data_IF_597077058065
#
_entry.id   IF_597077058065
#
_cell.length_a   1.000
_cell.length_b   1.000
_cell.length_c   1.000
_cell.angle_alpha   90.00
_cell.angle_beta   90.00
_cell.angle_gamma   90.00
#
_symmetry.space_group_name_H-M   'P 1'
#
loop_
_entity.id
_entity.type
_entity.pdbx_description
1 polymer ?
#
# COMPACT_ATOMS: atom_id res chain seq x y z
N UNK A 1 1.70 -2.35 -13.93
CA UNK A 1 2.55 -2.61 -12.91
C UNK A 1 2.83 -1.29 -12.13
N UNK A 2 3.04 -1.64 -11.09
CA UNK A 2 3.33 -0.21 -9.52
C UNK A 2 4.71 0.17 -10.42
N UNK A 3 5.07 1.36 -10.24
CA UNK A 3 6.55 2.20 -10.44
C UNK A 3 6.89 2.09 -9.39
N UNK A 4 8.43 1.89 -9.54
CA UNK A 4 9.56 2.06 -8.33
C UNK A 4 10.45 2.97 -9.39
N UNK A 5 10.45 3.80 -8.87
CA UNK A 5 11.48 4.95 -9.45
C UNK A 5 13.16 4.98 -8.35
N UNK A 6 14.39 4.43 -9.48
CA UNK A 6 15.08 4.30 -8.65
C UNK A 6 16.29 5.93 -8.51
N UNK A 7 16.94 5.68 -7.78
CA UNK A 7 17.57 6.86 -7.47
C UNK A 7 18.53 7.34 -8.92
N UNK A 8 18.90 6.91 -9.60
CA UNK A 8 19.33 6.68 -10.89
C UNK A 8 18.32 7.71 -12.06
N UNK A 9 17.06 8.30 -11.29
CA UNK A 9 15.43 8.79 -12.21
C UNK A 9 15.28 7.65 -13.35
N UNK A 10 15.60 6.78 -13.25
CA UNK A 10 14.84 5.33 -14.40
C UNK A 10 13.86 4.72 -13.05
N UNK A 11 12.87 4.00 -13.59
CA UNK A 11 12.15 2.89 -12.59
C UNK A 11 11.96 1.95 -13.66
N UNK A 12 11.17 0.75 -12.42
CA UNK A 12 10.73 -0.20 -13.12
C UNK A 12 9.12 -0.57 -12.04
N UNK A 13 8.62 -1.24 -13.73
CA UNK A 13 7.34 -1.81 -12.74
C UNK A 13 7.12 -2.73 -12.26
N UNK A 14 7.28 -2.74 -11.02
CA UNK A 14 6.46 -4.14 -10.44
C UNK A 14 5.61 -4.81 -10.93
N UNK A 15 5.47 -6.01 -10.42
CA UNK A 15 4.04 -7.21 -10.44
C UNK A 15 3.47 -7.18 -9.63
N UNK A 16 3.60 -8.35 -9.10
CA UNK A 16 2.81 -9.14 -7.83
C UNK A 16 3.84 -9.05 -6.85
N UNK A 17 2.85 -8.48 -5.69
CA UNK A 17 3.69 -7.87 -4.25
C UNK A 17 4.64 -7.22 -4.37
N UNK A 18 4.47 -6.06 -4.97
CA UNK A 18 5.70 -5.33 -5.91
C UNK A 18 7.59 -5.50 -5.60
N UNK A 19 7.24 -7.03 -5.61
CA UNK A 19 8.82 -7.67 -5.66
C UNK A 19 9.49 -7.44 -6.76
N UNK A 20 10.82 -7.55 -6.86
CA UNK A 20 12.21 -7.78 -7.61
C UNK A 20 11.79 -9.09 -8.81
N UNK A 21 11.15 -8.90 -10.02
CA UNK A 21 11.56 -9.87 -10.92
C UNK A 21 11.64 -9.81 -12.22
N UNK A 22 11.44 -10.99 -13.09
CA UNK A 22 12.85 -11.00 -14.51
C UNK A 22 11.33 -10.46 -14.97
N UNK A 23 10.11 -10.50 -14.87
CA UNK A 23 9.08 -9.65 -15.86
C UNK A 23 8.96 -8.08 -15.44
N UNK A 24 9.86 -7.78 -14.80
CA UNK A 24 9.84 -6.13 -14.64
C UNK A 24 9.97 -5.22 -15.47
N UNK A 25 9.47 -4.59 -15.87
CA UNK A 25 9.09 -3.46 -17.46
C UNK A 25 10.16 -2.27 -17.08
N UNK A 26 11.14 -2.01 -17.40
CA UNK A 26 11.81 -0.36 -17.69
C UNK A 26 11.40 0.72 -17.76
N UNK A 27 11.12 1.37 -17.23
CA UNK A 27 10.87 2.55 -17.51
C UNK A 27 11.77 3.85 -17.68
N UNK A 28 11.87 4.57 -18.75
CA UNK A 28 13.39 5.79 -19.05
C UNK A 28 12.99 6.98 -17.91
N UNK A 29 14.14 7.53 -17.81
CA UNK A 29 14.15 8.32 -17.25
C UNK A 29 12.99 9.93 -17.78
N UNK A 30 13.46 9.63 -19.17
CA UNK A 30 12.61 10.84 -20.12
C UNK A 30 11.31 10.66 -20.10
N UNK A 31 10.56 9.34 -19.94
CA UNK A 31 8.82 9.01 -19.75
C UNK A 31 8.80 9.59 -18.49
N UNK A 32 9.51 9.44 -17.37
CA UNK A 32 9.19 9.41 -16.05
C UNK A 32 9.17 11.53 -16.29
N UNK A 33 9.80 11.92 -16.88
CA UNK A 33 9.90 13.25 -16.39
C UNK A 33 8.69 14.11 -17.09
N UNK A 34 8.12 13.63 -18.29
CA UNK A 34 7.56 14.10 -19.11
C UNK A 34 6.01 14.18 -18.79
N UNK A 35 5.64 12.77 -18.15
CA UNK A 35 4.74 12.53 -17.24
C UNK A 35 4.41 12.49 -16.05
N UNK A 36 5.60 13.21 -15.58
CA UNK A 36 5.25 13.67 -14.21
C UNK A 36 5.30 12.25 -12.86
N UNK A 37 5.56 11.39 -13.27
CA UNK A 37 5.18 10.04 -12.88
C UNK A 37 6.30 9.43 -11.44
N UNK A 38 5.74 9.11 -10.33
CA UNK A 38 6.08 9.05 -9.35
C UNK A 38 6.18 7.51 -8.62
N UNK A 39 7.01 7.13 -8.14
CA UNK A 39 7.29 5.89 -6.79
C UNK A 39 5.72 5.79 -6.58
N UNK A 40 5.28 4.77 -6.92
CA UNK A 40 3.46 3.90 -6.12
C UNK A 40 2.60 4.54 -7.58
N UNK A 41 2.89 5.07 -8.82
CA UNK A 41 1.93 5.17 -9.66
C UNK A 41 1.31 3.78 -10.44
N UNK A 42 0.38 3.10 -10.79
CA UNK A 42 0.17 2.18 -11.54
C UNK A 42 -0.12 2.50 -12.71
N UNK A 43 0.98 2.41 -13.75
CA UNK A 43 1.06 2.45 -15.19
C UNK A 43 0.61 0.96 -15.51
N UNK A 44 -0.42 1.67 -16.69
CA UNK A 44 -1.04 0.18 -18.08
C UNK A 44 -0.31 0.93 -19.07
N UNK A 45 0.36 0.25 -20.40
CA UNK A 45 0.39 0.87 -20.87
C UNK A 45 1.29 -0.40 -22.28
N UNK A 46 2.01 0.03 -23.20
CA UNK A 46 2.49 -1.12 -24.20
C UNK A 46 4.39 -0.93 -24.20
N UNK A 47 4.21 -2.12 -23.78
CA UNK A 47 6.27 -2.92 -23.42
C UNK A 47 6.36 -3.02 -25.10
N UNK A 48 7.77 -2.82 -24.87
CA UNK A 48 8.23 -3.36 -26.61
C UNK A 48 9.28 -5.13 -26.01
N UNK A 49 8.99 -5.42 -26.90
CA UNK A 49 9.71 -7.11 -27.18
C UNK A 49 11.07 -6.82 -26.55
N UNK A 50 11.68 -7.75 -25.46
CA UNK A 50 13.40 -7.62 -25.36
C UNK A 50 13.64 -7.86 -27.04
N UNK A 51 15.17 -7.11 -27.21
CA UNK A 51 16.15 -7.52 -27.93
C UNK A 51 16.95 -8.13 -27.34
N UNK A 52 17.91 -8.86 -28.26
CA UNK A 52 18.70 -9.83 -27.99
C UNK A 52 19.93 -9.11 -26.81
N UNK A 53 20.12 -9.14 -25.95
CA UNK A 53 21.00 -8.91 -24.93
C UNK A 53 20.33 -8.05 -23.96
N UNK A 54 19.18 -7.90 -23.74
CA UNK A 54 18.54 -6.70 -22.99
C UNK A 54 17.83 -7.54 -21.94
N UNK A 55 18.01 -7.44 -20.50
CA UNK A 55 17.61 -7.88 -19.16
C UNK A 55 16.07 -7.47 -18.60
N UNK A 56 15.76 -7.04 -19.35
CA UNK A 56 14.08 -6.46 -18.97
C UNK A 56 12.96 -6.03 -20.11
N UNK A 57 12.15 -6.01 -20.67
CA UNK A 57 11.41 -5.26 -21.72
C UNK A 57 11.59 -3.26 -21.03
N UNK A 58 11.41 -3.23 -22.16
CA UNK A 58 11.01 -1.65 -21.97
C UNK A 58 9.52 -1.07 -21.93
N UNK A 59 9.03 -0.04 -21.03
CA UNK A 59 8.03 0.78 -21.42
C UNK A 59 7.82 1.76 -23.20
N UNK A 60 7.21 1.02 -23.91
CA UNK A 60 7.08 2.24 -25.44
C UNK A 60 5.88 3.56 -24.75
N UNK A 61 4.75 2.89 -24.45
CA UNK A 61 3.51 3.72 -24.36
C UNK A 61 2.81 3.80 -23.31
N UNK A 62 2.33 4.97 -22.53
CA UNK A 62 1.72 5.14 -21.35
C UNK A 62 0.20 5.29 -21.39
N UNK A 63 -0.54 4.37 -21.33
CA UNK A 63 -2.29 4.63 -21.91
C UNK A 63 -2.61 5.10 -20.50
N UNK A 64 -2.04 4.71 -19.20
CA UNK A 64 -3.50 5.30 -17.98
C UNK A 64 -2.51 5.28 -16.85
N UNK A 65 -2.27 6.20 -16.04
CA UNK A 65 -1.84 6.63 -14.76
C UNK A 65 -2.83 6.23 -13.82
N UNK A 66 -2.72 5.64 -12.64
CA UNK A 66 -3.67 5.10 -11.67
C UNK A 66 -5.44 4.69 -12.27
N UNK A 67 -5.38 4.28 -13.35
CA UNK A 67 -6.22 4.35 -14.01
C UNK A 67 -7.11 5.43 -15.04
N UNK A 68 -6.58 6.24 -15.03
CA UNK A 68 -7.00 7.75 -15.73
C UNK A 68 -5.82 8.01 -16.96
N UNK A 69 -6.39 9.31 -17.54
CA UNK A 69 -5.45 9.73 -18.61
C UNK A 69 -4.20 10.12 -17.77
N UNK A 70 -2.89 10.33 -18.84
CA UNK A 70 -1.96 10.69 -17.77
C UNK A 70 -1.46 12.40 -17.95
N UNK A 71 -2.52 12.24 -18.80
CA UNK A 71 -2.89 14.02 -18.33
C UNK A 71 -3.09 14.34 -16.65
N UNK A 72 -3.82 13.88 -16.20
CA UNK A 72 -4.00 14.03 -14.69
C UNK A 72 -2.82 13.89 -14.23
N UNK A 73 -2.05 12.58 -14.27
CA UNK A 73 -1.02 12.64 -13.18
C UNK A 73 0.04 13.88 -13.54
N UNK A 74 0.02 14.18 -14.73
CA UNK A 74 1.02 15.43 -15.06
C UNK A 74 0.59 17.07 -14.04
N UNK A 75 -1.16 17.18 -14.25
CA UNK A 75 -1.91 18.29 -13.22
C UNK A 75 -1.83 18.11 -11.71
N UNK A 76 -1.62 16.53 -11.29
CA UNK A 76 -2.07 16.40 -10.06
C UNK A 76 -1.05 17.31 -9.31
N UNK A 77 -1.58 17.90 -7.48
CA UNK A 77 -0.78 18.59 -6.48
C UNK A 77 -0.41 17.44 -5.95
N UNK A 78 1.17 17.50 -5.84
CA UNK A 78 1.96 17.11 -4.62
C UNK A 78 1.15 16.30 -2.99
N UNK A 79 1.43 15.29 -2.68
CA UNK A 79 0.40 14.82 -1.56
C UNK A 79 0.62 15.75 -0.08
N UNK A 80 2.30 16.38 -0.47
CA UNK A 80 2.87 17.17 1.01
C UNK A 80 2.28 18.45 0.62
N UNK A 81 1.34 19.11 -0.54
CA UNK A 81 1.06 20.49 -0.99
C UNK A 81 -0.24 20.47 -0.60
N UNK A 82 -1.05 19.02 -0.39
CA UNK A 82 -2.84 19.07 0.30
C UNK A 82 -2.40 19.08 1.56
N UNK A 83 -3.79 19.88 1.99
CA UNK A 83 -4.39 20.42 3.16
C UNK A 83 -4.93 19.30 4.12
N UNK A 84 -3.77 18.78 5.27
CA UNK A 84 -5.00 17.81 6.49
C UNK A 84 -6.32 18.70 6.55
N UNK A 85 -7.14 17.68 6.83
CA UNK A 85 -8.17 17.92 7.10
C UNK A 85 -8.47 16.95 8.23
N UNK A 86 -9.25 17.26 9.54
CA UNK A 86 -9.79 16.26 10.58
C UNK A 86 -11.19 15.41 9.91
N UNK A 87 -11.22 14.28 10.14
CA UNK A 87 -12.00 13.11 9.99
C UNK A 87 -13.60 13.18 10.18
N UNK A 88 -13.88 14.18 9.33
CA UNK A 88 -15.13 15.00 9.62
C UNK A 88 -16.53 14.22 8.71
N UNK A 89 -16.28 13.21 7.60
CA UNK A 89 -16.71 12.32 7.06
C UNK A 89 -16.92 10.63 7.61
N UNK A 90 -17.70 10.64 8.01
CA UNK A 90 -17.75 9.28 8.53
C UNK A 90 -17.72 8.23 7.59
N UNK A 91 -17.10 6.80 7.91
CA UNK A 91 -17.01 5.65 7.31
C UNK A 91 -17.76 4.54 8.33
N UNK A 92 -19.19 4.22 7.90
CA UNK A 92 -19.82 3.40 8.15
C UNK A 92 -19.10 1.77 8.58
N UNK A 93 -18.63 0.69 9.12
CA UNK A 93 -18.38 -0.36 9.30
C UNK A 93 -19.21 -1.64 9.14
N UNK A 94 -20.52 -0.94 10.22
CA UNK A 94 -21.75 -1.82 10.07
C UNK A 94 -22.40 -2.18 8.49
N UNK A 95 -22.45 -4.05 8.67
CA UNK A 95 -22.42 -4.38 7.64
C UNK A 95 -24.01 -5.04 7.18
N UNK A 96 -24.05 -5.45 8.56
CA UNK A 96 -25.60 -6.19 9.21
C UNK A 96 -25.94 -6.03 10.54
N UNK A 97 -27.21 -5.73 10.65
CA UNK A 97 -27.94 -5.67 12.46
C UNK A 97 -27.11 -6.73 13.35
N UNK A 98 -27.12 -7.76 12.87
CA UNK A 98 -26.55 -9.05 13.28
C UNK A 98 -24.85 -9.37 13.50
N UNK A 99 -24.13 -8.15 12.80
CA UNK A 99 -22.75 -8.07 13.08
C UNK A 99 -22.48 -7.30 14.18
N UNK A 100 -22.44 -8.02 15.25
CA UNK A 100 -22.23 -7.01 16.34
C UNK A 100 -20.43 -6.11 16.35
N UNK A 101 -19.52 -6.80 15.97
CA UNK A 101 -18.24 -6.47 15.94
C UNK A 101 -18.18 -5.16 15.11
N UNK A 102 -18.86 -5.23 14.28
CA UNK A 102 -18.65 -3.75 13.40
C UNK A 102 -19.72 -2.52 13.45
N UNK A 103 -20.81 -3.05 14.20
CA UNK A 103 -21.81 -1.97 14.84
C UNK A 103 -21.18 -1.78 16.30
N UNK A 104 -20.20 -2.91 17.16
CA UNK A 104 -19.68 -1.85 18.02
C UNK A 104 -18.87 -0.94 17.51
N UNK A 105 -17.68 -1.14 16.46
CA UNK A 105 -16.61 -0.43 15.90
C UNK A 105 -17.34 0.95 15.65
N UNK A 106 -18.41 0.87 15.14
CA UNK A 106 -19.16 1.94 14.59
C UNK A 106 -20.16 3.18 16.08
N UNK A 107 -20.48 1.93 16.97
CA UNK A 107 -20.78 3.23 17.95
C UNK A 107 -20.34 3.38 18.97
N UNK A 108 -18.31 2.63 19.32
CA UNK A 108 -18.00 3.51 20.12
C UNK A 108 -16.32 3.63 19.62
N UNK A 109 -16.16 3.46 18.47
CA UNK A 109 -14.54 4.35 17.64
C UNK A 109 -14.92 4.01 16.66
N UNK A 110 -15.91 5.46 16.02
CA UNK A 110 -16.46 5.46 14.31
C UNK A 110 -14.92 5.82 14.03
N UNK A 111 -14.75 5.19 12.39
CA UNK A 111 -13.77 5.50 11.84
C UNK A 111 -14.46 6.26 10.72
N UNK A 112 -13.72 7.62 10.49
CA UNK A 112 -14.00 8.39 9.68
C UNK A 112 -12.23 8.85 8.41
N UNK A 113 -12.63 9.46 7.11
CA UNK A 113 -12.04 9.58 6.14
C UNK A 113 -10.71 10.95 6.63
N UNK A 114 -9.26 9.94 6.32
CA UNK A 114 -8.48 10.98 6.88
C UNK A 114 -7.91 10.67 8.59
N UNK A 115 -8.76 9.42 8.91
CA UNK A 115 -8.61 8.89 10.43
C UNK A 115 -7.40 8.40 10.45
N UNK A 116 -6.33 8.19 11.39
CA UNK A 116 -5.72 7.07 11.53
C UNK A 116 -6.07 6.16 13.03
N UNK A 117 -6.40 4.93 12.92
CA UNK A 117 -6.44 3.91 13.80
C UNK A 117 -5.73 2.88 14.13
N UNK A 118 -5.68 2.36 15.53
CA UNK A 118 -5.03 1.12 15.86
C UNK A 118 -5.76 -0.02 16.29
N UNK A 119 -5.60 -1.05 16.24
CA UNK A 119 -6.43 -2.05 16.40
C UNK A 119 -5.51 -2.87 17.90
N UNK A 120 -5.66 -2.61 19.02
CA UNK A 120 -4.47 -3.06 19.92
C UNK A 120 -5.43 -4.53 21.02
N UNK A 121 -4.43 -5.71 20.42
CA UNK A 121 -5.26 -6.98 21.46
C UNK A 121 -3.83 -8.04 21.54
N UNK A 122 -4.52 -8.75 22.65
CA UNK A 122 -3.37 -9.73 22.55
C UNK A 122 -3.62 -11.11 21.52
N UNK A 123 -2.44 -11.32 21.48
CA UNK A 123 -2.36 -12.76 20.40
C UNK A 123 -3.40 -13.39 20.99
N UNK A 124 -3.95 -13.83 19.12
CA UNK A 124 -4.92 -14.94 19.34
C UNK A 124 -6.78 -14.15 19.38
N UNK A 125 -6.67 -13.02 19.96
CA UNK A 125 -7.87 -12.23 20.23
C UNK A 125 -8.94 -11.84 18.87
N UNK A 126 -8.53 -12.72 17.64
CA UNK A 126 -9.24 -12.38 17.03
C UNK A 126 -9.20 -10.86 15.68
N UNK A 127 -7.68 -10.72 16.21
CA UNK A 127 -7.45 -8.92 15.00
C UNK A 127 -7.74 -9.89 13.77
N UNK A 128 -6.84 -10.44 13.47
CA UNK A 128 -7.35 -10.65 11.94
C UNK A 128 -8.90 -11.35 10.98
N UNK A 129 -9.46 -11.33 11.79
CA UNK A 129 -10.83 -11.52 11.64
C UNK A 129 -11.46 -10.52 11.65
N UNK A 130 -11.28 -9.95 12.52
CA UNK A 130 -11.51 -8.47 12.60
C UNK A 130 -11.36 -7.34 11.43
N UNK A 131 -10.03 -7.47 11.36
CA UNK A 131 -9.56 -6.91 9.91
C UNK A 131 -10.05 -6.84 8.64
N UNK A 132 -10.58 -8.05 8.04
CA UNK A 132 -11.49 -8.75 7.77
C UNK A 132 -12.95 -8.10 7.18
N UNK A 133 -13.22 -8.37 8.34
CA UNK A 133 -15.19 -7.75 9.02
C UNK A 133 -14.90 -6.30 8.14
N UNK A 134 -13.41 -5.70 8.75
CA UNK A 134 -13.92 -4.07 8.58
C UNK A 134 -13.69 -3.81 6.73
N UNK A 135 -12.59 -4.94 6.35
CA UNK A 135 -12.22 -4.60 4.82
C UNK A 135 -13.35 -5.14 3.86
N UNK A 136 -13.76 -5.60 4.37
CA UNK A 136 -15.20 -6.48 3.91
C UNK A 136 -16.55 -5.39 3.79
N UNK A 137 -16.52 -4.59 4.40
CA UNK A 137 -17.25 -3.61 4.85
C UNK A 137 -17.39 -2.11 4.04
N UNK A 138 -16.18 -1.65 4.85
CA UNK A 138 -15.99 -0.57 3.58
C UNK A 138 -15.78 -0.93 2.06
N UNK A 139 -15.42 -1.90 1.45
CA UNK A 139 -15.70 -2.30 0.13
C UNK A 139 -17.17 -2.84 -0.30
N UNK A 140 -18.03 -3.20 0.48
CA UNK A 140 -19.63 -3.12 0.37
C UNK A 140 -19.96 -2.00 0.24
N UNK A 141 -19.78 -0.75 1.80
CA UNK A 141 -20.50 0.04 1.37
C UNK A 141 -20.24 1.62 0.99
N UNK A 142 -18.32 1.13 0.63
CA UNK A 142 -17.64 2.21 -0.29
C UNK A 142 -17.42 1.85 -1.57
N UNK A 143 -17.94 1.12 -2.26
CA UNK A 143 -17.19 0.63 -3.78
C UNK A 143 -16.15 1.99 -4.40
N UNK A 144 -16.42 2.89 -4.16
CA UNK A 144 -15.57 3.83 -5.02
C UNK A 144 -14.16 4.03 -3.83
N UNK A 145 -14.24 3.65 -2.80
CA UNK A 145 -12.74 3.90 -1.85
C UNK A 145 -11.90 2.63 -2.68
N UNK A 146 -10.47 3.15 -2.92
CA UNK A 146 -9.97 2.00 -2.89
C UNK A 146 -9.03 1.38 -1.62
N UNK A 147 -9.45 0.01 -1.76
CA UNK A 147 -9.08 -0.66 -0.06
C UNK A 147 -7.81 -1.49 -0.47
N UNK A 148 -6.09 -1.14 0.20
CA UNK A 148 -5.53 -1.65 0.26
C UNK A 148 -4.83 -2.47 1.49
N UNK A 149 -4.97 -3.86 1.53
CA UNK A 149 -4.06 -4.60 2.36
C UNK A 149 -2.83 -4.76 2.73
N UNK A 150 -1.88 -4.49 3.50
CA UNK A 150 -0.62 -4.15 3.79
C UNK A 150 -0.17 -5.78 4.62
N UNK A 151 -0.11 -6.74 4.19
CA UNK A 151 0.63 -7.59 5.37
C UNK A 151 2.58 -7.85 5.50
N UNK A 152 2.46 -7.29 6.71
CA UNK A 152 4.06 -7.59 6.87
C UNK A 152 4.64 -8.99 7.63
N UNK A 153 5.34 -9.36 6.97
CA UNK A 153 6.20 -10.83 7.72
C UNK A 153 4.96 -11.57 8.60
N UNK A 154 3.77 -11.67 7.55
CA UNK A 154 2.70 -13.09 7.70
C UNK A 154 3.10 -14.24 6.82
N UNK A 155 2.28 -15.49 7.32
CA UNK A 155 2.56 -16.32 6.75
C UNK A 155 1.88 -16.50 5.88
N UNK A 156 2.09 -17.83 4.63
CA UNK A 156 1.69 -17.27 3.39
C UNK A 156 0.21 -18.14 3.66
N UNK A 157 -0.21 -19.05 4.71
CA UNK A 157 -1.77 -19.10 4.82
C UNK A 157 -2.71 -18.25 4.58
N UNK A 158 -1.98 -17.04 5.53
CA UNK A 158 -2.34 -15.92 6.23
C UNK A 158 -3.03 -15.15 4.75
N UNK A 159 -1.76 -14.95 4.20
CA UNK A 159 -1.75 -14.15 3.09
C UNK A 159 -2.96 -14.57 2.25
N UNK A 160 -2.72 -16.36 1.88
CA UNK A 160 -3.48 -16.74 0.75
C UNK A 160 -5.05 -16.21 1.39
N UNK A 161 -5.29 -16.69 2.72
CA UNK A 161 -6.77 -16.27 3.48
C UNK A 161 -7.41 -14.85 3.06
N UNK A 162 -6.25 -13.88 3.36
CA UNK A 162 -6.68 -12.82 3.14
C UNK A 162 -7.09 -12.76 1.72
N UNK A 163 -6.88 -13.16 0.57
CA UNK A 163 -6.50 -12.94 -0.46
C UNK A 163 -7.89 -13.17 -1.07
N UNK A 164 -8.31 -14.51 -0.79
CA UNK A 164 -9.27 -14.88 -1.10
C UNK A 164 -10.82 -14.51 -0.46
N UNK A 165 -11.15 -14.02 0.87
CA UNK A 165 -11.52 -13.35 1.53
C UNK A 165 -12.20 -12.18 1.55
N UNK A 166 -11.04 -10.96 1.23
CA UNK A 166 -11.17 -9.68 0.66
C UNK A 166 -10.92 -8.90 -0.57
N UNK A 167 -12.49 -8.13 -0.87
CA UNK A 167 -12.10 -7.43 -2.42
C UNK A 167 -11.25 -6.40 -2.21
N UNK A 168 -9.89 -6.55 -2.45
CA UNK A 168 -9.06 -5.41 -2.13
C UNK A 168 -7.60 -5.83 -2.69
N UNK A 169 -6.99 -4.81 -2.86
CA UNK A 169 -4.99 -5.12 -3.31
C UNK A 169 -4.94 -5.09 -2.06
N UNK A 170 -4.65 -6.51 -2.56
CA UNK A 170 -3.85 -7.20 -1.38
C UNK A 170 -2.19 -7.28 -1.33
N UNK A 171 -1.74 -7.16 -0.66
CA UNK A 171 0.09 -6.89 -0.99
C UNK A 171 0.53 -7.05 0.26
N UNK A 172 1.26 -8.30 0.39
CA UNK A 172 2.06 -8.99 0.95
C UNK A 172 3.61 -9.36 1.10
N UNK A 173 4.57 -9.48 2.46
CA UNK A 173 6.00 -9.47 2.75
C UNK A 173 5.54 -10.56 3.44
N UNK A 174 5.96 -11.62 2.71
CA UNK A 174 5.75 -12.88 3.51
C UNK A 174 7.15 -13.38 4.44
N UNK A 175 6.94 -13.92 5.23
CA UNK A 175 7.65 -14.08 6.37
C UNK A 175 9.55 -14.90 5.97
N UNK A 176 9.21 -15.63 4.81
CA UNK A 176 10.35 -15.71 4.32
C UNK A 176 11.66 -14.98 3.27
N UNK A 177 10.80 -13.96 3.17
CA UNK A 177 11.48 -12.32 2.79
C UNK A 177 12.82 -11.90 3.87
N UNK A 178 13.48 -10.85 2.85
CA UNK A 178 14.68 -10.20 4.19
C UNK A 178 14.00 -9.23 4.75
N UNK A 179 14.56 -8.31 5.54
CA UNK A 179 14.14 -7.89 6.12
C UNK A 179 14.08 -6.32 5.56
N UNK A 180 14.92 -5.96 4.53
CA UNK A 180 15.23 -4.78 3.15
C UNK A 180 13.65 -4.56 2.31
N UNK A 181 13.58 -6.08 1.85
CA UNK A 181 12.25 -5.93 1.03
C UNK A 181 10.84 -5.81 2.40
N UNK A 182 10.57 -6.17 3.06
CA UNK A 182 9.66 -6.03 4.67
C UNK A 182 9.43 -3.60 4.39
N UNK A 183 10.37 -3.31 4.68
CA UNK A 183 10.90 -2.12 4.52
C UNK A 183 10.32 -1.62 3.26
N UNK A 184 11.21 -2.02 1.99
CA UNK A 184 11.21 -1.54 0.73
C UNK A 184 9.15 -1.53 0.34
N UNK A 185 8.78 -2.95 0.36
CA UNK A 185 7.21 -3.06 0.23
C UNK A 185 6.27 -2.29 0.62
N UNK A 186 6.49 -1.77 2.40
CA UNK A 186 6.10 -1.10 3.00
C UNK A 186 5.61 0.35 2.56
N UNK A 187 7.28 1.05 2.42
CA UNK A 187 7.28 1.85 1.38
C UNK A 187 6.56 2.03 0.16
N UNK A 188 6.56 1.22 -0.69
CA UNK A 188 6.36 0.99 -1.89
C UNK A 188 4.59 1.45 -1.64
N UNK A 189 3.76 0.59 -1.13
CA UNK A 189 2.51 0.49 -0.45
C UNK A 189 1.81 1.93 -0.01
N UNK A 190 2.94 2.56 1.15
CA UNK A 190 2.66 3.78 1.79
C UNK A 190 2.62 4.95 0.24
N UNK A 191 3.55 4.90 -0.54
CA UNK A 191 3.43 5.73 -1.94
C UNK A 191 2.50 5.60 -2.61
N UNK A 192 1.91 4.01 -3.06
CA UNK A 192 0.81 3.93 -3.66
C UNK A 192 -0.39 4.84 -3.11
N UNK A 193 -0.29 4.50 -2.11
CA UNK A 193 -1.69 5.18 -1.36
C UNK A 193 -1.28 6.96 -1.50
N UNK A 194 -0.50 7.41 -1.29
CA UNK A 194 -0.08 9.32 -1.74
C UNK A 194 -0.44 9.29 -2.80
N UNK A 195 -0.32 8.31 -4.18
CA UNK A 195 -0.47 8.60 -5.76
C UNK A 195 -2.05 8.58 -5.80
N UNK A 196 -2.97 7.77 -5.03
CA UNK A 196 -4.14 7.70 -5.47
C UNK A 196 -5.00 8.98 -4.52
N UNK A 197 -4.30 9.32 -3.31
CA UNK A 197 -4.63 10.81 -2.86
C UNK A 197 -4.78 11.74 -3.95
N UNK A 198 -3.52 12.19 -4.51
CA UNK A 198 -3.12 13.08 -5.53
C UNK A 198 -3.58 12.92 -6.80
N UNK A 199 -4.16 11.75 -7.01
CA UNK A 199 -5.45 11.48 -8.00
C UNK A 199 -7.03 11.73 -7.36
N UNK A 200 -7.44 12.38 -6.10
CA UNK A 200 -8.73 12.68 -5.77
C UNK A 200 -9.38 11.31 -5.32
N UNK A 201 -8.49 9.98 -5.18
CA UNK A 201 -9.33 8.94 -4.43
C UNK A 201 -9.48 8.86 -2.88
N UNK A 202 -10.50 8.58 -2.37
CA UNK A 202 -10.39 7.63 -0.77
C UNK A 202 -9.58 6.55 -1.02
N UNK A 203 -8.86 6.20 0.06
CA UNK A 203 -7.71 5.29 0.10
C UNK A 203 -8.00 4.55 1.95
N UNK A 204 -8.73 3.62 1.91
CA UNK A 204 -8.43 2.75 2.62
C UNK A 204 -6.94 1.97 2.92
N UNK A 205 -6.53 1.90 4.35
CA UNK A 205 -5.08 1.20 3.99
C UNK A 205 -5.22 0.47 5.35
N UNK A 206 -5.33 -1.21 5.01
CA UNK A 206 -5.58 -1.85 6.10
C UNK A 206 -3.74 -2.67 6.59
N UNK A 207 -3.24 -2.15 7.75
CA UNK A 207 -1.50 -2.95 7.70
C UNK A 207 -2.17 -3.92 8.92
N UNK A 208 -1.51 -5.19 8.60
CA UNK A 208 -0.78 -6.01 9.94
C UNK A 208 0.22 -6.42 9.42
N UNK A 209 1.35 -6.34 10.29
CA UNK A 209 0.91 -5.51 11.96
C UNK A 209 2.15 -4.81 11.55
N UNK A 210 1.49 -3.32 12.05
CA UNK A 210 2.71 -2.21 12.75
C UNK A 210 3.67 -2.51 13.67
N UNK A 211 3.65 -3.60 14.34
CA UNK A 211 4.70 -4.30 15.13
C UNK A 211 6.09 -4.79 14.28
N UNK A 212 5.33 -5.21 13.48
CA UNK A 212 6.40 -6.33 13.16
C UNK A 212 7.21 -5.29 11.71
N UNK A 213 6.48 -4.28 11.20
CA UNK A 213 6.94 -3.65 10.52
C UNK A 213 8.21 -2.42 11.01
N UNK A 214 7.79 -2.32 12.18
CA UNK A 214 8.54 -1.22 13.11
C UNK A 214 9.97 -2.40 13.43
N UNK A 215 9.91 -3.78 13.77
CA UNK A 215 10.88 -4.45 14.30
C UNK A 215 12.03 -4.95 12.74
N UNK A 216 11.11 -4.58 11.67
CA UNK A 216 11.93 -4.82 10.19
C UNK A 216 12.55 -3.67 10.19
N UNK A 217 12.29 -2.56 10.55
CA UNK A 217 12.70 -0.62 10.31
C UNK A 217 13.79 -1.12 11.23
N UNK A 218 13.64 -1.20 12.48
CA UNK A 218 14.81 -1.41 13.75
C UNK A 218 16.01 -2.24 12.80
N UNK A 219 15.62 -3.42 12.32
CA UNK A 219 17.10 -4.41 11.79
C UNK A 219 17.53 -3.51 10.57
N UNK A 220 16.67 -3.18 9.80
CA UNK A 220 17.44 -2.80 8.52
C UNK A 220 18.39 -1.53 8.82
N UNK A 221 18.13 -0.75 9.81
CA UNK A 221 18.73 0.44 9.74
C UNK A 221 19.99 0.67 11.19
N UNK A 222 20.00 -1.20 11.31
CA UNK A 222 21.35 -1.15 12.30
C UNK A 222 21.02 -0.70 14.15
N UNK A 223 22.06 -1.16 14.74
CA UNK A 223 21.45 -0.79 15.99
C UNK A 223 22.08 0.27 16.78
N UNK A 224 21.50 1.57 16.91
CA UNK A 224 21.84 2.57 17.43
C UNK A 224 21.76 2.67 19.11
N UNK A 225 21.61 1.47 19.44
CA UNK A 225 21.83 1.32 20.94
C UNK A 225 20.57 2.11 21.97
N UNK A 226 19.49 2.36 21.20
CA UNK A 226 18.75 3.55 21.88
C UNK A 226 17.11 2.31 21.47
N UNK A 227 16.65 1.81 22.22
CA UNK A 227 15.35 1.30 21.45
C UNK A 227 14.57 1.39 23.06
N UNK A 228 13.36 1.68 22.31
CA UNK A 228 12.04 1.92 23.53
C UNK A 228 11.42 0.66 24.21
N UNK A 229 10.67 0.66 25.16
CA UNK A 229 9.78 -0.71 25.74
C UNK A 229 9.22 -1.23 24.33
N UNK A 230 9.62 -2.24 24.36
CA UNK A 230 9.09 -2.90 22.86
C UNK A 230 9.71 -2.98 21.50
N UNK A 231 11.28 -2.77 21.54
CA UNK A 231 12.24 -3.21 20.39
C UNK A 231 12.11 -1.90 19.79
N UNK A 232 11.63 -0.88 19.60
CA UNK A 232 11.98 -0.29 18.28
C UNK A 232 12.24 1.49 18.89
N UNK A 233 13.31 1.84 18.10
CA UNK A 233 14.39 3.11 18.06
C UNK A 233 13.19 4.33 17.41
N UNK A 234 13.23 4.91 18.37
CA UNK A 234 12.75 6.55 18.51
C UNK A 234 13.03 7.43 17.27
N UNK A 235 14.50 7.51 16.67
CA UNK A 235 14.56 7.83 15.76
C UNK A 235 14.31 7.21 14.10
N UNK A 236 13.36 6.37 14.37
CA UNK A 236 13.12 5.24 13.31
C UNK A 236 12.03 5.34 12.72
N UNK A 237 10.92 6.03 13.60
CA UNK A 237 9.73 6.13 13.42
C UNK A 237 9.23 7.61 13.29
#
# INVERSE_FOLDING_TARGET
>A
GILEVLPDGYGFLRRENFTYGPKDIYVSPSQIRKLNLKTGDKISGIGRIKSEGEKFQALLFVNTVNGDDPGAAIRRKSFDTLTPIFPEERLSVEKHPKELSTRIIDLIAPIGKGQRGMIVSPPKAGKTVLLKKIANSITRNYPEVELIVLLVDERPEEVTDMRRNVNGEVVASSLDQDVESHVRISQLVVERCRRLAEMGRDVFLLMDSITRLARAFNKWVGNTGRTMSGGVDRARL
#
